data_IF_256305318406
#
_entry.id   IF_256305318406
#
_cell.length_a   1.000
_cell.length_b   1.000
_cell.length_c   1.000
_cell.angle_alpha   90.00
_cell.angle_beta   90.00
_cell.angle_gamma   90.00
#
_symmetry.space_group_name_H-M   'P 1'
#
loop_
_entity.id
_entity.type
_entity.pdbx_description
1 polymer ?
#
# COMPACT_ATOMS: atom_id res chain seq x y z
N UNK A 1 -6.61 2.92 -5.91
CA UNK A 1 -5.66 2.51 -5.33
C UNK A 1 -5.01 3.25 -4.58
N UNK A 2 -4.80 2.83 -2.99
CA UNK A 2 -3.16 3.33 -2.44
C UNK A 2 -2.24 2.51 -2.18
N UNK A 3 -0.94 2.92 -2.43
CA UNK A 3 0.54 2.58 -2.21
C UNK A 3 1.11 3.36 -1.37
N UNK A 4 1.91 2.79 -1.20
CA UNK A 4 3.40 3.57 -0.03
C UNK A 4 4.06 2.60 -0.78
N UNK A 5 5.59 3.73 -0.41
CA UNK A 5 6.83 3.31 -1.03
C UNK A 5 7.50 2.58 0.04
N UNK A 6 8.07 1.19 -0.67
CA UNK A 6 9.62 0.38 0.07
C UNK A 6 10.86 1.02 -0.53
N UNK A 7 11.61 1.02 0.32
CA UNK A 7 12.70 1.28 -0.32
C UNK A 7 13.56 0.41 0.05
N UNK A 8 14.79 0.38 -1.39
CA UNK A 8 16.09 -0.87 -1.13
C UNK A 8 16.47 -1.33 0.02
N UNK A 9 17.14 0.50 0.88
CA UNK A 9 17.75 0.54 2.29
C UNK A 9 17.62 -0.14 3.20
N UNK A 10 15.49 -0.96 3.18
CA UNK A 10 15.87 -1.70 4.15
C UNK A 10 16.01 -3.38 3.81
N UNK A 11 17.26 -3.36 3.14
CA UNK A 11 18.24 -4.67 3.12
C UNK A 11 19.28 -4.20 4.01
N UNK A 12 19.82 -2.84 4.24
CA UNK A 12 20.63 -2.66 5.37
C UNK A 12 20.32 -2.12 6.53
N UNK A 13 19.44 -2.03 6.85
CA UNK A 13 18.15 -1.66 7.93
C UNK A 13 18.77 -2.76 8.80
N UNK A 14 19.10 -2.36 10.13
CA UNK A 14 20.13 -3.48 11.20
C UNK A 14 18.61 -3.94 12.12
N UNK A 15 17.53 -2.81 12.04
CA UNK A 15 16.09 -3.26 12.83
C UNK A 15 15.15 -4.34 12.04
N UNK A 16 15.27 -3.94 10.64
CA UNK A 16 14.33 -4.81 9.51
C UNK A 16 15.71 -6.33 9.64
N UNK A 17 16.96 -6.47 9.37
CA UNK A 17 17.37 -7.25 8.88
C UNK A 17 16.96 -8.52 10.29
N UNK A 18 17.11 -8.10 11.38
CA UNK A 18 17.09 -8.64 12.38
C UNK A 18 15.75 -9.99 12.74
N UNK A 19 14.53 -9.31 11.95
CA UNK A 19 13.20 -9.68 12.10
C UNK A 19 13.14 -10.93 11.53
N UNK A 20 12.73 -12.00 12.81
CA UNK A 20 12.21 -13.20 11.89
C UNK A 20 11.30 -12.94 11.14
N UNK A 21 11.00 -13.76 10.12
CA UNK A 21 10.65 -13.87 8.76
C UNK A 21 8.81 -13.99 9.18
N UNK A 22 8.45 -14.05 10.05
CA UNK A 22 6.85 -14.07 10.28
C UNK A 22 6.75 -12.88 11.06
N UNK A 23 8.06 -11.65 11.33
CA UNK A 23 7.76 -10.62 12.16
C UNK A 23 7.89 -9.50 10.94
N UNK A 24 9.04 -9.89 9.85
CA UNK A 24 8.70 -8.89 8.82
C UNK A 24 7.46 -8.78 7.94
N UNK A 25 6.83 -9.84 7.43
CA UNK A 25 5.39 -9.90 7.22
C UNK A 25 4.53 -8.95 8.38
N UNK A 26 4.55 -9.69 8.97
CA UNK A 26 3.75 -8.65 10.09
C UNK A 26 3.60 -7.19 10.21
N UNK A 27 5.07 -6.64 10.11
CA UNK A 27 5.76 -5.22 10.18
C UNK A 27 4.91 -4.70 8.29
N UNK A 28 5.59 -5.52 7.43
CA UNK A 28 4.71 -4.74 5.85
C UNK A 28 3.16 -4.68 6.25
N UNK A 29 2.50 -5.35 6.84
CA UNK A 29 1.05 -5.28 6.66
C UNK A 29 0.50 -4.11 7.55
N UNK A 30 1.14 -3.90 8.52
CA UNK A 30 1.69 -2.73 9.37
C UNK A 30 1.45 -1.34 8.75
N UNK A 31 2.36 -1.29 8.14
CA UNK A 31 2.78 -0.39 6.53
C UNK A 31 1.69 -0.31 5.94
N UNK A 32 0.74 -1.56 5.35
CA UNK A 32 -0.41 -0.89 4.60
C UNK A 32 -1.60 -0.51 5.38
N UNK A 33 -1.77 -0.99 6.69
CA UNK A 33 -2.70 -0.54 7.94
C UNK A 33 -2.34 0.81 8.07
N UNK A 34 -1.23 1.18 8.26
CA UNK A 34 -0.90 2.85 8.31
C UNK A 34 -0.95 4.18 6.95
N UNK A 35 -1.05 3.23 6.06
CA UNK A 35 -1.33 3.75 4.35
C UNK A 35 -2.84 3.65 4.26
N UNK A 36 -3.33 2.90 4.82
CA UNK A 36 -4.82 2.58 4.34
C UNK A 36 -5.71 3.79 5.45
N UNK A 37 -5.07 4.32 7.12
CA UNK A 37 -5.80 4.89 7.50
C UNK A 37 -6.04 6.08 7.56
N UNK A 38 -6.93 6.84 8.14
CA UNK A 38 -6.74 8.57 7.95
C UNK A 38 -6.92 8.75 9.50
N UNK A 39 -5.53 9.74 9.91
CA UNK A 39 -4.41 10.30 9.00
C UNK A 39 -3.73 9.57 8.77
N UNK A 40 -3.17 9.61 7.09
CA UNK A 40 -2.03 8.02 6.82
C UNK A 40 -1.10 8.38 7.35
N UNK A 41 -0.52 7.36 7.76
CA UNK A 41 0.66 7.13 8.26
C UNK A 41 0.46 6.46 9.88
N UNK A 42 -0.92 6.73 10.49
CA UNK A 42 -1.21 6.63 11.80
C UNK A 42 -1.33 5.11 12.11
N UNK A 43 -1.35 4.52 12.75
CA UNK A 43 -1.64 2.91 13.23
C UNK A 43 -3.01 3.16 14.13
N UNK A 44 -4.08 2.28 13.81
CA UNK A 44 -4.99 2.66 14.64
C UNK A 44 -4.95 1.84 15.70
N UNK A 45 -6.26 2.15 16.85
CA UNK A 45 -6.27 1.38 18.60
C UNK A 45 -5.77 -0.28 18.26
N UNK A 46 -4.93 -0.88 19.24
CA UNK A 46 -4.72 -2.21 19.02
C UNK A 46 -5.53 -3.48 18.50
N UNK A 47 -6.84 -3.12 19.05
CA UNK A 47 -8.14 -3.98 18.37
C UNK A 47 -7.88 -4.01 16.93
N UNK A 48 -7.85 -2.72 16.51
CA UNK A 48 -8.04 -2.50 14.74
C UNK A 48 -7.17 -3.30 14.62
N UNK A 49 -5.65 -3.29 14.64
CA UNK A 49 -4.86 -3.81 14.48
C UNK A 49 -4.88 -5.35 14.37
N UNK A 50 -5.16 -5.71 15.53
CA UNK A 50 -5.56 -7.22 15.78
C UNK A 50 -6.64 -8.39 15.05
N UNK A 51 -7.69 -7.25 14.59
CA UNK A 51 -8.50 -7.77 13.58
C UNK A 51 -7.49 -7.39 12.32
N UNK A 52 -7.37 -6.62 11.82
CA UNK A 52 -6.80 -6.53 10.36
C UNK A 52 -5.29 -7.66 9.89
N UNK A 53 -5.15 -8.27 11.35
CA UNK A 53 -3.50 -8.65 11.09
C UNK A 53 -3.79 -10.65 11.34
N UNK A 54 -5.29 -10.53 11.71
CA UNK A 54 -5.69 -11.95 12.34
C UNK A 54 -4.98 -12.03 13.40
N UNK A 55 -4.59 -11.59 14.78
CA UNK A 55 -3.89 -12.13 15.75
C UNK A 55 -4.85 -11.56 16.99
N UNK A 56 -4.33 -12.08 18.44
CA UNK A 56 -4.68 -11.69 19.65
C UNK A 56 -4.64 -9.80 19.91
N UNK A 57 -4.86 -9.51 20.43
CA UNK A 57 -4.26 -8.12 21.07
C UNK A 57 -3.13 -8.18 21.83
N UNK A 58 -2.83 -9.24 22.85
CA UNK A 58 -2.30 -9.37 23.38
C UNK A 58 -0.70 -9.55 22.36
N UNK A 59 -0.65 -10.32 21.46
CA UNK A 59 0.34 -10.32 20.85
C UNK A 59 0.67 -9.23 19.49
N UNK A 60 -0.31 -8.48 19.31
CA UNK A 60 0.15 -7.18 18.80
C UNK A 60 0.88 -6.17 19.52
N UNK A 61 0.45 -6.54 20.86
CA UNK A 61 0.88 -5.34 22.16
C UNK A 61 2.23 -5.87 21.83
N UNK A 62 2.60 -6.97 22.20
CA UNK A 62 3.94 -7.82 22.23
C UNK A 62 5.30 -7.45 20.63
N UNK A 63 3.91 -7.50 19.45
CA UNK A 63 4.84 -7.06 18.29
C UNK A 63 4.69 -5.61 18.09
N UNK A 64 4.07 -4.75 18.51
CA UNK A 64 4.43 -3.00 18.35
C UNK A 64 5.72 -3.00 19.53
N UNK A 65 5.80 -3.47 20.70
CA UNK A 65 6.43 -3.39 21.76
C UNK A 65 8.11 -3.64 20.78
N UNK A 66 8.58 -4.64 20.70
CA UNK A 66 9.70 -5.24 19.78
C UNK A 66 9.80 -4.39 18.50
N UNK A 67 8.97 -4.20 17.77
CA UNK A 67 8.92 -3.55 16.63
C UNK A 67 9.66 -1.64 16.90
N UNK A 68 9.37 -1.04 18.55
CA UNK A 68 9.29 0.08 18.83
C UNK A 68 10.65 0.26 19.21
N UNK A 69 10.91 -1.06 20.02
CA UNK A 69 12.82 -1.54 20.44
C UNK A 69 13.81 -1.61 19.40
N UNK A 70 13.21 -1.72 18.11
CA UNK A 70 14.05 -2.02 16.84
C UNK A 70 14.25 -0.32 15.98
N UNK A 71 12.84 0.18 16.41
CA UNK A 71 13.30 1.64 15.89
C UNK A 71 12.68 1.68 14.35
N UNK A 72 11.18 0.38 14.32
CA UNK A 72 10.51 0.33 13.19
C UNK A 72 8.90 0.99 13.01
N UNK A 73 8.69 1.64 14.55
CA UNK A 73 7.50 2.51 14.64
C UNK A 73 8.33 3.35 16.01
N UNK A 74 7.97 4.30 15.76
CA UNK A 74 8.00 5.50 16.28
C UNK A 74 6.19 6.21 17.46
N UNK A 75 6.75 6.81 18.30
CA UNK A 75 5.46 7.03 18.76
C UNK A 75 5.78 8.78 19.12
N UNK A 76 4.44 9.09 18.41
CA UNK A 76 4.73 11.01 18.28
C UNK A 76 2.76 11.32 18.13
N UNK A 77 2.68 12.23 19.72
CA UNK A 77 1.96 12.97 19.64
C UNK A 77 0.90 11.93 20.31
N UNK A 78 1.41 10.80 21.61
CA UNK A 78 0.51 9.93 22.02
C UNK A 78 0.10 8.78 20.63
N UNK A 79 0.37 8.77 19.44
CA UNK A 79 -0.05 8.19 18.57
C UNK A 79 1.13 6.70 17.65
N UNK A 80 1.15 5.85 17.23
CA UNK A 80 2.22 5.04 16.81
C UNK A 80 1.75 4.96 15.10
N UNK A 81 3.30 5.74 14.44
CA UNK A 81 3.71 5.88 13.55
C UNK A 81 4.59 5.11 13.12
N UNK A 82 4.88 4.26 11.73
CA UNK A 82 5.83 3.81 10.90
C UNK A 82 6.87 5.11 11.13
N UNK A 83 8.61 4.19 11.88
CA UNK A 83 9.55 4.85 11.28
C UNK A 83 9.88 5.61 10.16
N UNK A 84 9.82 6.88 10.36
CA UNK A 84 10.43 8.01 9.19
C UNK A 84 9.02 8.13 8.60
N UNK A 85 7.97 7.98 8.75
CA UNK A 85 6.95 8.27 7.31
C UNK A 85 6.81 9.45 6.81
N UNK A 86 7.06 10.53 7.19
CA UNK A 86 6.57 11.43 5.96
C UNK A 86 7.41 12.01 5.59
N UNK A 87 9.12 11.70 5.64
CA UNK A 87 10.29 11.73 4.71
C UNK A 87 10.41 10.31 3.79
N UNK A 88 9.66 9.53 3.78
CA UNK A 88 9.64 8.55 2.66
C UNK A 88 8.06 8.36 2.15
N UNK A 89 7.17 8.34 2.76
CA UNK A 89 5.46 8.43 2.20
C UNK A 89 5.41 9.94 2.10
N UNK A 90 5.87 10.83 1.93
CA UNK A 90 5.68 12.45 1.26
C UNK A 90 4.71 12.38 -0.02
N UNK A 91 3.45 13.25 0.24
CA UNK A 91 2.59 13.49 -0.34
C UNK A 91 3.14 14.32 -1.75
N UNK A 92 3.54 13.73 -2.97
CA UNK A 92 4.22 13.96 -4.13
C UNK A 92 3.09 14.66 -4.91
N UNK A 93 3.28 16.21 -5.19
CA UNK A 93 1.94 16.70 -5.68
C UNK A 93 1.66 16.11 -6.61
N UNK A 94 -0.21 15.70 -7.08
CA UNK A 94 -0.54 15.50 -8.00
C UNK A 94 -0.14 15.48 -9.33
N UNK A 95 0.71 13.97 -9.21
CA UNK A 95 1.47 13.72 -10.58
C UNK A 95 0.40 13.67 -11.26
N UNK A 96 -0.60 12.74 -11.13
CA UNK A 96 -2.07 12.77 -11.64
C UNK A 96 -2.64 14.53 -12.78
N UNK A 97 -2.77 14.76 -11.41
CA UNK A 97 -3.43 16.04 -12.28
C UNK A 97 -2.57 17.00 -12.84
N UNK A 98 -0.88 16.79 -12.54
CA UNK A 98 -0.12 17.26 -13.50
C UNK A 98 -0.01 17.23 -14.78
N UNK A 99 0.01 15.71 -15.04
CA UNK A 99 0.07 15.02 -15.95
C UNK A 99 -0.72 15.15 -17.45
N UNK A 100 -2.23 15.20 -16.50
CA UNK A 100 -3.61 15.86 -17.55
C UNK A 100 -3.41 16.75 -17.83
N UNK A 101 -2.98 17.87 -17.17
CA UNK A 101 -2.93 19.22 -17.13
C UNK A 101 -2.04 19.37 -18.35
N UNK A 102 -0.25 18.78 -18.48
CA UNK A 102 0.05 18.97 -19.68
C UNK A 102 -0.33 17.64 -20.46
N UNK A 103 -0.88 16.77 -20.75
CA UNK A 103 -1.82 16.31 -21.91
C UNK A 103 -3.36 17.04 -22.17
N UNK A 104 -3.64 17.42 -21.43
CA UNK A 104 -4.93 18.21 -22.22
C UNK A 104 -3.87 20.21 -22.86
N UNK A 105 -3.07 20.34 -22.68
CA UNK A 105 -2.23 21.44 -23.02
C UNK A 105 -1.15 21.30 -24.20
N UNK A 106 -1.12 19.96 -24.51
CA UNK A 106 -0.63 19.87 -25.91
C UNK A 106 -1.67 19.50 -27.11
N UNK A 107 -1.24 20.80 -28.00
CA UNK A 107 -2.44 20.65 -29.08
C UNK A 107 -1.48 20.39 -30.26
N UNK A 108 0.14 19.47 -30.54
CA UNK A 108 0.83 19.60 -31.32
C UNK A 108 0.60 17.92 -31.73
N UNK A 109 0.67 17.30 -32.72
CA UNK A 109 0.73 15.81 -33.84
C UNK A 109 1.91 15.11 -33.16
N UNK A 110 1.65 14.75 -31.89
CA UNK A 110 2.39 13.78 -31.56
C UNK A 110 1.96 12.39 -31.35
N UNK A 111 2.24 11.56 -31.68
CA UNK A 111 1.28 9.86 -32.34
C UNK A 111 0.73 9.44 -30.58
N UNK A 112 -0.22 8.84 -30.78
CA UNK A 112 -0.74 8.44 -29.18
C UNK A 112 0.26 7.40 -28.87
N UNK A 113 -0.24 7.48 -27.49
CA UNK A 113 0.53 6.04 -26.88
C UNK A 113 -0.26 4.94 -27.42
N UNK A 114 0.11 3.88 -28.23
CA UNK A 114 -0.56 2.66 -28.38
C UNK A 114 -0.99 1.79 -27.48
N UNK A 115 -1.02 1.35 -26.35
CA UNK A 115 -1.39 0.64 -25.13
C UNK A 115 -2.42 1.24 -24.57
N UNK A 116 -3.23 1.73 -24.85
CA UNK A 116 -5.17 1.15 -24.16
C UNK A 116 -5.30 -0.36 -24.11
N UNK A 117 -4.80 -1.22 -23.14
CA UNK A 117 -4.72 -2.37 -22.55
C UNK A 117 -6.74 -2.14 -23.00
N UNK A 118 -7.09 -3.27 -24.00
CA UNK A 118 -8.66 -3.74 -23.97
C UNK A 118 -9.53 -4.26 -22.55
N UNK A 119 -10.37 -4.06 -22.24
CA UNK A 119 -11.22 -4.79 -21.13
C UNK A 119 -11.45 -6.28 -21.75
N UNK A 120 -10.69 -6.97 -21.18
CA UNK A 120 -10.97 -8.50 -21.20
C UNK A 120 -12.42 -8.40 -20.70
N UNK A 121 -13.80 -8.78 -21.70
CA UNK A 121 -14.97 -9.74 -21.62
C UNK A 121 -14.45 -11.18 -22.42
N UNK A 122 -14.51 -12.10 -21.01
CA UNK A 122 -14.80 -13.51 -21.51
C UNK A 122 -16.40 -13.77 -21.66
N UNK A 123 -16.87 -13.59 -22.88
CA UNK A 123 -18.45 -14.18 -22.67
C UNK A 123 -18.74 -15.12 -23.92
N UNK A 124 -18.32 -16.27 -23.54
CA UNK A 124 -18.71 -17.57 -24.62
C UNK A 124 -20.21 -17.58 -24.73
N UNK A 125 -21.08 -17.50 -25.70
CA UNK A 125 -22.50 -17.87 -25.75
C UNK A 125 -21.59 -19.34 -26.91
N UNK A 126 -22.12 -20.16 -26.85
CA UNK A 126 -22.37 -21.57 -27.64
C UNK A 126 -23.39 -21.32 -28.99
N UNK A 127 -23.58 -21.68 -30.06
CA UNK A 127 -24.55 -21.26 -30.89
C UNK A 127 -25.23 -22.63 -31.34
N UNK A 128 -26.33 -22.82 -31.16
CA UNK A 128 -27.04 -23.88 -31.73
C UNK A 128 -28.43 -23.30 -31.97
N UNK A 129 -28.57 -24.16 -33.43
CA UNK A 129 -29.22 -23.32 -34.43
C UNK A 129 -30.18 -24.94 -34.66
N UNK A 130 -31.21 -25.18 -34.78
CA UNK A 130 -32.40 -25.89 -34.86
C UNK A 130 -33.50 -25.16 -35.87
N UNK A 131 -33.64 -26.03 -36.93
CA UNK A 131 -34.95 -25.66 -37.97
C UNK A 131 -35.92 -26.39 -37.76
N UNK A 132 -36.94 -25.66 -37.80
CA UNK A 132 -38.61 -26.50 -37.88
C UNK A 132 -39.35 -25.67 -37.14
N UNK A 133 -40.45 -25.17 -38.04
CA UNK A 133 -41.13 -25.62 -39.40
C UNK A 133 -41.96 -24.62 -39.88
#
# INVERSE_FOLDING_TARGET
>A
MKWFRVYSEVLHDPGVRRLPSGLFKDWVLLLCIANEGKPRGVLPPVADIAYHLNRSPARVESLLTDLQGRGLIDEVDGSLVPHNWDKRQFESDDVAARVRKHRNGVTGNVTKPLHETPPETEAETEAETEVGA
#
